data_IF_677958710125
#
_entry.id   IF_677958710125
#
_cell.length_a   1.000
_cell.length_b   1.000
_cell.length_c   1.000
_cell.angle_alpha   90.00
_cell.angle_beta   90.00
_cell.angle_gamma   90.00
#
_symmetry.space_group_name_H-M   'P 1'
#
loop_
_entity.id
_entity.type
_entity.pdbx_description
1 polymer ?
#
# COMPACT_ATOMS: atom_id res chain seq x y z
N UNK A 1 -10.62 -15.71 -21.24
CA UNK A 1 -10.74 -15.48 -20.07
C UNK A 1 -9.66 -15.54 -19.32
N UNK A 2 -9.45 -14.65 -18.47
CA UNK A 2 -8.41 -14.32 -18.23
C UNK A 2 -8.74 -14.47 -17.05
N UNK A 3 -9.06 -14.71 -16.31
CA UNK A 3 -8.98 -14.70 -15.47
C UNK A 3 -8.08 -15.42 -14.47
N UNK A 4 -7.15 -15.67 -14.48
CA UNK A 4 -5.88 -15.80 -13.77
C UNK A 4 -5.85 -15.04 -12.48
N UNK A 5 -5.97 -13.50 -13.55
CA UNK A 5 -5.73 -12.40 -12.56
C UNK A 5 -6.24 -12.31 -11.24
N UNK A 6 -7.34 -12.21 -11.29
CA UNK A 6 -8.58 -12.64 -10.05
C UNK A 6 -7.73 -13.51 -9.09
N UNK A 7 -7.31 -14.95 -9.22
CA UNK A 7 -6.88 -16.10 -8.97
C UNK A 7 -5.30 -15.64 -8.19
N UNK A 8 -5.22 -14.50 -8.81
CA UNK A 8 -3.31 -14.07 -8.15
C UNK A 8 -3.45 -12.86 -7.42
N UNK A 9 -4.70 -12.58 -6.83
CA UNK A 9 -4.90 -11.75 -6.37
C UNK A 9 -4.89 -12.09 -4.79
N UNK A 10 -4.19 -10.81 -3.64
CA UNK A 10 -4.17 -10.92 -2.80
C UNK A 10 -4.30 -9.90 -1.53
N UNK A 11 -4.57 -10.14 -0.56
CA UNK A 11 -4.69 -8.96 0.31
C UNK A 11 -3.05 -8.82 1.26
N UNK A 12 -2.94 -7.57 1.52
CA UNK A 12 -1.92 -7.10 2.52
C UNK A 12 -2.19 -6.08 3.23
N UNK A 13 -1.80 -6.28 4.38
CA UNK A 13 -1.45 -4.91 5.30
C UNK A 13 -0.02 -4.15 5.45
N UNK A 14 0.37 -3.20 4.97
CA UNK A 14 1.93 -2.85 4.85
C UNK A 14 2.04 -1.47 6.20
N UNK A 15 2.68 -1.61 7.15
CA UNK A 15 2.64 -0.44 7.89
C UNK A 15 4.08 -0.25 7.81
N UNK A 16 4.07 0.96 7.86
CA UNK A 16 5.58 1.82 6.99
C UNK A 16 6.21 2.91 8.48
N UNK A 17 6.90 2.33 9.11
CA UNK A 17 7.80 3.12 9.92
C UNK A 17 8.65 3.84 9.83
N UNK A 18 9.17 5.29 10.49
CA UNK A 18 9.69 6.28 10.03
C UNK A 18 9.20 7.65 10.41
N UNK A 19 9.71 7.95 9.38
CA UNK A 19 9.38 9.71 9.48
C UNK A 19 8.52 9.76 8.08
N UNK A 20 7.20 9.35 8.29
CA UNK A 20 6.27 9.03 7.05
C UNK A 20 5.14 9.88 7.20
N UNK A 21 4.68 10.56 8.40
CA UNK A 21 3.74 11.52 8.56
C UNK A 21 4.28 13.09 8.32
N UNK A 22 3.27 13.49 7.70
CA UNK A 22 3.24 15.45 7.51
C UNK A 22 4.54 15.50 6.55
N UNK A 23 4.56 14.31 5.57
CA UNK A 23 5.39 14.32 4.29
C UNK A 23 5.05 13.89 2.88
N UNK A 24 3.88 14.04 2.93
CA UNK A 24 3.36 13.60 1.57
C UNK A 24 3.44 12.15 1.32
N UNK A 25 3.51 11.51 2.50
CA UNK A 25 3.86 9.94 1.78
C UNK A 25 2.34 9.40 1.44
N UNK A 26 1.12 9.50 2.16
CA UNK A 26 -0.07 9.24 2.07
C UNK A 26 -0.25 9.19 0.31
N UNK A 27 -0.53 10.41 0.05
CA UNK A 27 -0.72 11.26 -1.46
C UNK A 27 0.14 10.49 -2.55
N UNK A 28 2.03 10.31 -2.13
CA UNK A 28 2.44 9.08 -2.46
C UNK A 28 2.18 7.75 -2.81
N UNK A 29 2.05 7.23 -1.67
CA UNK A 29 1.72 5.83 -1.75
C UNK A 29 0.15 5.58 -2.69
N UNK A 30 -0.54 6.55 -2.64
CA UNK A 30 -2.08 6.14 -3.24
C UNK A 30 -1.57 6.66 -4.56
N UNK A 31 -0.45 7.14 -5.30
CA UNK A 31 -0.37 7.70 -6.38
C UNK A 31 0.18 6.17 -7.12
N UNK A 32 1.43 5.87 -6.28
CA UNK A 32 1.51 4.84 -6.44
C UNK A 32 0.62 3.43 -6.89
N UNK A 33 0.40 3.34 -5.76
CA UNK A 33 -0.82 2.09 -5.79
C UNK A 33 -1.65 2.12 -7.32
N UNK A 34 -2.12 3.17 -7.27
CA UNK A 34 -3.19 3.62 -8.46
C UNK A 34 -2.46 3.11 -9.43
N UNK A 35 -1.11 3.65 -9.80
CA UNK A 35 -0.49 3.25 -11.32
C UNK A 35 -0.20 1.80 -11.08
N UNK A 36 -0.22 1.41 -9.91
CA UNK A 36 0.00 -0.16 -9.95
C UNK A 36 -1.31 -0.83 -10.23
N UNK A 37 -2.27 -0.21 -10.44
CA UNK A 37 -3.99 -0.87 -10.05
C UNK A 37 -4.30 -1.74 -9.20
N UNK A 38 -3.46 -1.42 -7.96
CA UNK A 38 -3.82 -1.83 -6.66
C UNK A 38 -5.06 -1.43 -5.80
N UNK A 39 -5.80 -1.57 -5.28
CA UNK A 39 -7.00 -2.04 -4.69
C UNK A 39 -6.59 -1.40 -3.00
N UNK A 40 -7.06 -0.64 -2.32
CA UNK A 40 -6.95 -0.36 -1.19
C UNK A 40 -7.15 1.31 -0.67
N UNK A 41 -6.69 1.14 0.49
CA UNK A 41 -6.32 2.54 0.99
C UNK A 41 -5.00 3.03 1.80
N UNK A 42 -4.58 4.01 2.46
CA UNK A 42 -3.74 4.27 2.89
C UNK A 42 -4.09 5.56 3.96
N UNK A 43 -3.67 5.32 5.27
CA UNK A 43 -4.16 6.15 6.38
C UNK A 43 -3.08 6.26 7.96
N UNK A 44 -2.59 7.12 7.98
CA UNK A 44 -1.66 7.68 8.83
C UNK A 44 -2.26 6.81 10.28
N UNK A 45 -1.56 6.49 10.97
CA UNK A 45 -1.93 5.87 12.41
C UNK A 45 -1.32 7.02 13.64
N UNK A 46 -2.55 6.41 14.74
CA UNK A 46 -2.03 7.97 16.16
C UNK A 46 -0.11 7.79 16.67
N UNK A 47 0.09 6.37 16.28
CA UNK A 47 1.60 6.65 17.00
C UNK A 47 2.41 6.75 15.87
N UNK A 48 2.07 7.24 14.64
CA UNK A 48 3.48 7.71 13.92
C UNK A 48 3.05 7.08 12.54
N UNK A 49 3.02 5.54 12.83
CA UNK A 49 3.09 4.68 11.23
C UNK A 49 2.39 5.62 9.96
N UNK A 50 2.43 4.86 9.05
CA UNK A 50 1.42 4.60 8.58
C UNK A 50 0.73 3.30 7.59
N UNK A 51 -0.28 3.10 7.82
CA UNK A 51 -0.58 1.23 7.27
C UNK A 51 -1.21 1.36 6.20
N UNK A 52 -1.19 0.63 4.91
CA UNK A 52 -2.12 0.24 3.49
C UNK A 52 -2.72 -1.29 3.96
N UNK A 53 -3.83 -0.85 3.84
CA UNK A 53 -4.50 -2.00 3.12
C UNK A 53 -4.39 -2.43 1.72
N UNK A 54 -4.17 -3.14 0.86
CA UNK A 54 -3.95 -3.72 -0.53
C UNK A 54 -4.75 -4.48 -0.88
N UNK A 55 -5.08 -4.86 -2.16
CA UNK A 55 -5.60 -5.75 -3.12
C UNK A 55 -4.96 -5.54 -4.30
N UNK A 56 -4.54 -6.74 -4.94
CA UNK A 56 -4.50 -7.12 -6.18
C UNK A 56 -3.39 -8.06 -6.36
N UNK A 57 -2.67 -8.03 -7.27
CA UNK A 57 -1.35 -9.47 -7.72
C UNK A 57 -0.21 -9.14 -6.64
N UNK A 58 -0.17 -10.08 -5.75
CA UNK A 58 1.29 -10.23 -5.13
C UNK A 58 2.59 -9.71 -5.74
N UNK A 59 2.85 -9.46 -7.11
CA UNK A 59 3.53 -8.87 -7.91
C UNK A 59 3.94 -7.73 -7.48
N UNK A 60 2.23 -6.78 -7.89
CA UNK A 60 2.36 -5.76 -8.13
C UNK A 60 2.54 -4.94 -6.35
N UNK A 61 1.58 -5.60 -5.48
CA UNK A 61 2.14 -5.28 -3.75
C UNK A 61 3.72 -5.00 -3.64
N UNK A 62 4.62 -6.51 -4.39
CA UNK A 62 5.96 -6.42 -3.80
C UNK A 62 6.67 -5.23 -4.32
N UNK A 63 6.21 -4.93 -5.64
CA UNK A 63 6.75 -3.43 -6.74
C UNK A 63 6.22 -1.90 -5.64
N UNK A 64 4.99 -2.19 -5.09
CA UNK A 64 4.30 -0.69 -4.06
C UNK A 64 5.39 -0.65 -3.03
N UNK A 65 5.59 -1.83 -2.30
CA UNK A 65 6.79 -2.10 -0.90
C UNK A 65 8.23 -1.95 -1.43
N UNK A 66 8.60 -1.79 -2.78
CA UNK A 66 9.69 -1.46 -2.73
C UNK A 66 10.35 0.19 -3.25
N UNK A 67 8.59 0.82 -3.53
CA UNK A 67 8.39 2.35 -3.40
C UNK A 67 8.54 3.08 -2.28
N UNK A 68 7.58 2.06 -1.16
CA UNK A 68 7.27 2.18 -0.11
C UNK A 68 8.83 3.05 0.68
N UNK A 69 9.44 2.05 0.37
CA UNK A 69 11.01 1.75 1.03
C UNK A 69 11.85 3.02 0.72
N UNK A 70 11.47 3.49 -0.77
CA UNK A 70 12.06 5.10 -1.16
C UNK A 70 11.46 6.16 -0.46
N UNK A 71 10.02 6.32 -0.77
CA UNK A 71 9.09 7.19 -0.41
C UNK A 71 9.36 8.38 -0.61
N UNK A 72 8.62 9.69 -0.55
CA UNK A 72 8.93 11.25 -1.21
C UNK A 72 10.51 11.36 -0.66
N UNK A 73 10.52 12.90 -1.07
CA UNK A 73 12.09 13.07 -0.79
C UNK A 73 11.93 13.37 0.81
N UNK A 74 11.21 13.81 1.36
CA UNK A 74 11.15 14.15 2.58
C UNK A 74 10.95 13.51 3.65
N UNK A 75 10.68 11.98 3.24
CA UNK A 75 10.49 11.21 4.29
C UNK A 75 11.35 10.18 4.75
N UNK A 76 11.36 9.61 5.43
CA UNK A 76 12.51 8.82 6.06
C UNK A 76 12.27 7.28 6.70
N UNK A 77 11.73 5.85 5.30
CA UNK A 77 11.57 4.84 5.89
C UNK A 77 12.49 3.85 6.90
N UNK A 78 11.78 3.63 7.53
CA UNK A 78 13.10 2.55 8.32
C UNK A 78 12.77 1.39 8.38
N UNK A 79 11.65 1.21 8.26
CA UNK A 79 10.93 -0.47 8.39
C UNK A 79 9.53 -0.38 7.90
N UNK A 80 9.83 -1.63 6.95
CA UNK A 80 7.98 -1.52 6.49
C UNK A 80 7.80 -3.56 6.88
N UNK A 81 6.56 -3.51 7.82
CA UNK A 81 6.10 -4.63 8.15
C UNK A 81 5.35 -4.91 7.42
N UNK A 82 4.77 -6.36 6.88
CA UNK A 82 3.58 -6.65 5.61
C UNK A 82 3.09 -8.29 6.04
N UNK A 83 1.58 -8.01 6.20
CA UNK A 83 0.77 -9.44 6.50
C UNK A 83 -0.17 -9.52 5.14
N UNK A 84 0.44 -10.81 4.90
CA UNK A 84 -0.68 -11.19 3.82
C UNK A 84 -2.05 -12.03 4.55
N UNK A 85 -2.75 -12.27 3.32
CA UNK A 85 -3.80 -12.74 3.54
C UNK A 85 -4.65 -13.11 1.88
N UNK A 86 -5.76 -13.42 1.93
CA UNK A 86 -6.51 -13.12 1.06
C UNK A 86 -7.29 -12.51 0.41
N UNK A 87 -7.34 -12.33 -0.55
CA UNK A 87 -8.06 -11.05 -1.16
C UNK A 87 -9.95 -11.35 -0.96
N UNK A 88 -10.20 -10.06 -0.57
CA UNK A 88 -11.76 -10.03 0.01
C UNK A 88 -12.87 -9.32 -1.27
N UNK A 89 -11.94 -8.70 -2.15
CA UNK A 89 -12.52 -8.03 -3.54
C UNK A 89 -13.47 -6.73 -2.72
N UNK A 90 -13.65 -6.14 -1.51
CA UNK A 90 -13.97 -5.19 -0.99
C UNK A 90 -13.86 -3.47 -1.54
N UNK A 91 -12.52 -3.36 -1.85
CA UNK A 91 -12.02 -2.53 -2.46
C UNK A 91 -12.68 -1.83 -3.75
N UNK A 92 -12.61 -0.85 -4.59
CA UNK A 92 -13.16 -0.53 -5.48
C UNK A 92 -12.54 0.76 -6.16
N UNK A 93 -10.82 0.78 -5.68
CA UNK A 93 -9.90 1.85 -5.80
C UNK A 93 -8.97 2.37 -4.92
N UNK A 94 -7.85 2.81 -4.77
CA UNK A 94 -7.00 2.90 -3.97
C UNK A 94 -7.26 4.12 -3.35
N UNK A 95 -7.53 4.56 -1.85
CA UNK A 95 -7.85 5.85 -1.42
C UNK A 95 -6.88 6.65 -0.57
N UNK A 96 -6.58 7.64 -0.11
CA UNK A 96 -6.69 8.36 0.98
C UNK A 96 -7.83 8.14 1.80
N UNK A 97 -7.08 7.41 3.41
CA UNK A 97 -8.25 7.21 4.39
C UNK A 97 -7.50 8.69 5.18
N UNK A 98 -9.01 8.64 5.98
CA UNK A 98 -8.32 9.91 7.26
C UNK A 98 -9.47 9.26 8.30
#
# INVERSE_FOLDING_TARGET
MNPPADELSVWARVLVHGRVQGVGFRAFAARVASDLRLFGGVRNLSDGRVELEVEGQKAGIEMLERQLRIGPAAARVMKIETEWGAATGRYSGFEIWY
#
